data_IF_162359657968
#
_entry.id   IF_162359657968
#
_cell.length_a   1.000
_cell.length_b   1.000
_cell.length_c   1.000
_cell.angle_alpha   90.00
_cell.angle_beta   90.00
_cell.angle_gamma   90.00
#
_symmetry.space_group_name_H-M   'P 1'
#
loop_
_entity.id
_entity.type
_entity.pdbx_description
1 polymer ?
#
# COMPACT_ATOMS: atom_id res chain seq x y z
N UNK A 1 48.17 21.88 33.15
CA UNK A 1 47.05 21.42 33.38
C UNK A 1 46.29 21.09 32.08
N UNK A 2 46.41 22.61 31.17
CA UNK A 2 45.15 22.12 30.50
C UNK A 2 45.59 21.62 29.24
N UNK A 3 46.74 20.82 28.93
CA UNK A 3 46.96 19.34 28.06
C UNK A 3 46.59 18.28 28.59
N UNK A 4 46.71 18.00 29.67
CA UNK A 4 46.23 16.93 30.36
C UNK A 4 44.17 16.90 30.22
N UNK A 5 43.42 18.15 30.50
CA UNK A 5 42.01 18.35 30.72
C UNK A 5 41.57 18.33 28.96
N UNK A 6 42.40 18.93 28.02
CA UNK A 6 42.16 18.91 26.79
C UNK A 6 42.04 17.39 25.78
N UNK A 7 42.85 16.46 26.55
CA UNK A 7 42.95 15.18 25.98
C UNK A 7 42.08 14.36 27.03
N UNK A 8 41.62 14.46 28.19
CA UNK A 8 40.54 14.00 28.54
C UNK A 8 39.27 14.24 27.74
N UNK A 9 39.20 15.17 27.60
CA UNK A 9 38.10 15.75 26.88
C UNK A 9 37.82 15.21 25.67
N UNK A 10 39.12 14.91 24.81
CA UNK A 10 39.14 14.51 23.70
C UNK A 10 38.95 13.03 23.58
N UNK A 11 39.38 12.09 24.43
CA UNK A 11 39.29 10.58 25.31
C UNK A 11 37.93 10.42 25.81
N UNK A 12 37.23 11.20 26.11
CA UNK A 12 35.67 11.16 26.78
C UNK A 12 34.71 11.20 25.25
N UNK A 13 35.05 12.30 24.47
CA UNK A 13 34.25 12.60 23.27
C UNK A 13 34.20 11.31 22.75
N UNK A 14 35.60 10.54 22.19
CA UNK A 14 35.62 9.33 21.86
C UNK A 14 34.89 8.18 21.83
N UNK A 15 34.57 7.76 23.36
CA UNK A 15 34.16 7.00 24.51
C UNK A 15 32.44 7.42 24.24
N UNK A 16 32.46 8.00 24.48
CA UNK A 16 31.09 8.85 24.25
C UNK A 16 30.82 8.44 22.79
N UNK A 17 31.16 8.96 21.67
CA UNK A 17 30.88 9.36 20.15
C UNK A 17 30.51 7.71 19.90
N UNK A 18 31.63 6.67 20.30
CA UNK A 18 31.70 5.27 20.15
C UNK A 18 30.44 4.55 20.13
N UNK A 19 30.42 4.94 21.86
CA UNK A 19 29.35 3.97 22.58
C UNK A 19 27.60 4.30 22.08
N UNK A 20 27.63 5.90 21.62
CA UNK A 20 26.00 6.06 21.14
C UNK A 20 25.71 5.53 19.73
N UNK A 21 27.32 5.44 18.94
CA UNK A 21 27.41 4.95 17.59
C UNK A 21 26.55 3.42 17.70
N UNK A 22 27.06 3.19 18.04
CA UNK A 22 27.16 1.41 18.51
C UNK A 22 25.59 1.04 19.22
N UNK A 23 25.09 1.84 20.14
CA UNK A 23 23.72 2.25 20.39
C UNK A 23 22.95 2.10 19.53
N UNK A 24 23.10 3.26 18.42
CA UNK A 24 22.13 4.17 17.71
C UNK A 24 22.00 2.48 16.62
N UNK A 25 23.22 1.97 16.40
CA UNK A 25 23.38 0.70 15.43
C UNK A 25 22.98 -0.33 15.83
N UNK A 26 22.60 -0.75 16.85
CA UNK A 26 22.04 -1.56 18.18
C UNK A 26 20.68 -1.38 17.71
N UNK A 27 19.59 -0.45 18.26
CA UNK A 27 18.14 0.40 18.01
C UNK A 27 17.92 0.07 16.38
N UNK A 28 18.75 -0.12 15.48
CA UNK A 28 18.89 -0.07 14.29
C UNK A 28 18.47 -1.23 14.00
N UNK A 29 19.11 -2.43 14.15
CA UNK A 29 19.19 -3.63 14.03
C UNK A 29 18.43 -4.14 14.29
N UNK A 30 17.99 -3.86 15.94
CA UNK A 30 16.58 -4.60 16.64
C UNK A 30 15.03 -4.23 16.25
N UNK A 31 15.48 -2.87 15.17
CA UNK A 31 13.98 -2.41 14.67
C UNK A 31 12.98 -1.38 15.76
N UNK A 32 14.15 -0.56 16.67
CA UNK A 32 13.08 -0.14 18.01
C UNK A 32 12.13 1.13 17.24
N UNK A 33 11.04 1.54 17.42
CA UNK A 33 9.72 1.61 17.09
C UNK A 33 10.17 3.44 17.48
N UNK A 34 10.69 3.67 18.73
CA UNK A 34 10.62 4.58 18.96
C UNK A 34 11.82 5.71 18.33
N UNK A 35 12.96 4.80 18.58
CA UNK A 35 14.54 5.55 17.78
C UNK A 35 14.02 5.81 16.07
N UNK A 36 13.31 4.63 15.48
CA UNK A 36 13.11 5.09 14.05
C UNK A 36 12.07 6.08 13.59
N UNK A 37 10.76 6.02 14.63
CA UNK A 37 9.90 7.43 14.06
C UNK A 37 10.74 8.59 14.86
N UNK A 38 11.44 8.62 16.43
CA UNK A 38 11.47 10.13 16.99
C UNK A 38 12.89 10.40 16.25
N UNK A 39 14.06 9.47 15.92
CA UNK A 39 15.25 9.98 15.95
C UNK A 39 16.01 9.70 14.70
N UNK A 40 15.88 8.33 14.28
CA UNK A 40 16.41 8.05 12.93
C UNK A 40 15.89 8.54 11.75
N UNK A 41 14.54 8.40 11.31
CA UNK A 41 13.98 8.78 10.51
C UNK A 41 13.45 9.93 10.16
N UNK A 42 13.71 11.06 11.34
CA UNK A 42 13.36 12.66 11.07
C UNK A 42 14.97 13.11 10.76
N UNK A 43 16.25 12.74 11.41
CA UNK A 43 17.65 12.22 10.93
C UNK A 43 17.63 12.48 9.56
N UNK A 44 17.47 11.48 8.58
CA UNK A 44 17.66 10.83 7.55
C UNK A 44 16.98 11.50 6.59
N UNK A 45 15.27 12.15 7.30
CA UNK A 45 14.58 12.73 6.38
C UNK A 45 14.98 14.35 5.84
N UNK A 46 15.65 15.28 6.81
CA UNK A 46 16.78 16.21 6.67
C UNK A 46 17.78 16.11 5.91
N UNK A 47 18.53 15.43 5.95
CA UNK A 47 19.59 15.02 5.03
C UNK A 47 19.43 14.51 3.60
N UNK A 48 18.72 13.77 3.56
CA UNK A 48 18.54 12.86 1.46
C UNK A 48 16.66 13.36 1.55
N UNK A 49 16.87 13.96 0.11
CA UNK A 49 15.70 14.14 -0.70
C UNK A 49 14.77 12.60 -0.86
N UNK A 50 13.71 13.11 -0.97
CA UNK A 50 12.87 11.92 -0.91
C UNK A 50 12.63 10.89 -2.00
N UNK A 51 13.32 11.30 -3.15
CA UNK A 51 13.07 10.10 -4.25
C UNK A 51 14.69 9.25 -3.86
N UNK A 52 15.56 10.19 -3.10
CA UNK A 52 17.28 9.64 -3.29
C UNK A 52 16.60 8.79 -1.92
N UNK A 53 15.85 9.10 -1.13
CA UNK A 53 15.79 7.97 0.09
C UNK A 53 15.26 6.91 -0.56
N UNK A 54 13.52 7.38 -0.80
CA UNK A 54 12.88 6.03 -1.92
C UNK A 54 13.92 4.68 -2.55
N UNK A 55 14.64 5.62 -3.25
CA UNK A 55 15.70 4.41 -4.21
C UNK A 55 16.37 3.71 -3.20
N UNK A 56 17.06 4.75 -1.80
CA UNK A 56 17.92 3.69 -1.15
C UNK A 56 17.10 2.87 -0.51
N UNK A 57 15.66 2.98 0.25
CA UNK A 57 15.39 2.50 0.49
C UNK A 57 14.74 0.72 -0.09
N UNK A 58 14.64 1.14 -1.19
CA UNK A 58 14.24 -0.11 -2.15
C UNK A 58 15.08 -1.23 -1.99
N UNK A 59 16.48 -0.29 -2.72
CA UNK A 59 17.51 -1.15 -3.09
C UNK A 59 18.30 -2.17 -1.52
N UNK A 60 18.21 -1.05 -0.22
CA UNK A 60 18.40 -1.64 1.04
C UNK A 60 17.49 -2.84 1.69
N UNK A 61 16.10 -2.61 1.07
CA UNK A 61 15.35 -3.81 1.23
C UNK A 61 15.46 -5.19 0.44
N UNK A 62 15.76 -4.79 -0.55
CA UNK A 62 16.07 -5.59 -1.87
C UNK A 62 17.02 -6.58 -1.57
N UNK A 63 17.98 -6.00 -1.00
CA UNK A 63 19.56 -6.51 -0.68
C UNK A 63 19.58 -7.52 0.93
N UNK A 64 18.11 -7.33 1.70
CA UNK A 64 17.54 -8.06 2.78
C UNK A 64 18.28 -7.33 4.20
N UNK A 65 18.84 -5.71 3.85
CA UNK A 65 19.22 -4.92 4.69
C UNK A 65 18.14 -4.48 5.89
N UNK A 66 17.31 -5.27 6.57
CA UNK A 66 16.36 -4.73 6.96
C UNK A 66 16.36 -4.95 8.61
N UNK A 67 15.39 -4.30 9.52
CA UNK A 67 15.26 -4.66 10.85
C UNK A 67 15.23 -5.77 11.20
N UNK A 68 15.33 -6.59 12.48
CA UNK A 68 15.06 -8.07 12.76
C UNK A 68 13.66 -7.89 12.97
N UNK A 69 12.68 -8.76 12.69
CA UNK A 69 11.34 -8.81 12.88
C UNK A 69 11.40 -10.48 13.83
N UNK A 70 10.94 -10.34 14.97
CA UNK A 70 10.59 -11.12 15.80
C UNK A 70 9.22 -11.44 16.44
N UNK A 71 8.56 -10.63 15.58
CA UNK A 71 7.18 -10.74 15.97
C UNK A 71 6.55 -12.06 14.70
N UNK A 72 5.79 -12.69 15.46
CA UNK A 72 5.24 -14.07 15.04
C UNK A 72 3.30 -13.27 14.41
N UNK A 73 3.03 -13.63 13.30
CA UNK A 73 1.71 -13.55 13.40
C UNK A 73 0.77 -14.51 14.03
N UNK A 74 0.23 -13.71 15.11
CA UNK A 74 -1.04 -14.98 15.82
C UNK A 74 -2.16 -14.97 14.60
N UNK A 75 -2.36 -16.45 14.91
CA UNK A 75 -3.53 -16.78 13.82
C UNK A 75 -5.03 -16.03 13.58
N UNK A 76 -5.14 -15.03 14.85
CA UNK A 76 -6.17 -13.87 14.91
C UNK A 76 -6.30 -13.11 13.86
N UNK A 77 -5.18 -12.87 13.25
CA UNK A 77 -4.56 -11.84 12.01
C UNK A 77 -4.87 -12.50 10.89
N UNK A 78 -4.84 -14.16 11.01
CA UNK A 78 -5.10 -14.45 8.96
C UNK A 78 -6.09 -14.02 8.46
N UNK A 79 -6.48 -13.86 7.14
CA UNK A 79 -7.66 -13.69 6.69
C UNK A 79 -7.53 -14.96 5.03
N UNK A 80 -8.37 -15.00 4.42
CA UNK A 80 -8.95 -16.12 3.47
C UNK A 80 -9.97 -15.05 2.90
N UNK A 81 -9.68 -14.74 1.75
CA UNK A 81 -9.82 -13.41 0.86
C UNK A 81 -9.57 -13.72 -0.64
N UNK A 82 -10.36 -13.28 -1.49
CA UNK A 82 -10.11 -13.44 -3.19
C UNK A 82 -9.43 -15.01 -3.13
N UNK A 83 -9.89 -15.93 -2.95
CA UNK A 83 -9.30 -17.58 -2.36
C UNK A 83 -7.83 -17.61 -2.12
N UNK A 84 -7.17 -16.10 -1.80
CA UNK A 84 -6.25 -16.29 -0.94
C UNK A 84 -5.75 -16.45 0.21
N UNK A 85 -5.17 -16.83 0.82
CA UNK A 85 -4.33 -16.69 2.43
C UNK A 85 -3.67 -15.34 2.16
N UNK A 86 -4.02 -14.59 3.50
CA UNK A 86 -2.64 -14.39 3.73
C UNK A 86 -3.00 -14.29 5.26
N UNK A 87 -1.30 -14.44 5.59
CA UNK A 87 -0.61 -14.45 6.92
C UNK A 87 -1.50 -13.24 7.75
N UNK A 88 -0.91 -12.16 7.33
CA UNK A 88 -1.59 -11.33 8.21
C UNK A 88 -2.36 -9.87 7.14
N UNK A 89 -3.27 -8.89 7.73
CA UNK A 89 -4.01 -8.15 6.85
C UNK A 89 -3.08 -6.91 6.44
N UNK A 90 -1.88 -6.68 6.61
CA UNK A 90 -1.29 -5.51 6.62
C UNK A 90 0.10 -5.59 5.36
N UNK A 91 0.05 -5.29 4.39
CA UNK A 91 0.39 -4.96 2.87
C UNK A 91 0.62 -3.65 2.38
N UNK A 92 2.09 -3.83 1.84
CA UNK A 92 2.61 -2.70 1.13
C UNK A 92 2.19 -2.17 -0.03
N UNK A 93 1.82 -1.21 -0.35
CA UNK A 93 0.68 -0.62 -1.15
C UNK A 93 1.52 -0.46 -2.67
N UNK A 94 1.07 -0.15 -3.80
CA UNK A 94 1.97 0.30 -5.24
C UNK A 94 2.16 1.19 -5.29
N UNK A 95 3.37 1.31 -6.07
CA UNK A 95 4.33 2.49 -6.18
C UNK A 95 5.65 2.43 -4.97
N UNK A 96 5.28 1.75 -4.09
CA UNK A 96 7.16 1.67 -3.72
C UNK A 96 7.64 0.55 -4.25
N UNK A 97 7.28 -0.51 -4.24
CA UNK A 97 8.14 -1.41 -5.26
C UNK A 97 8.15 -1.68 -6.41
N UNK A 98 7.89 -0.66 -7.46
CA UNK A 98 7.88 -0.53 -8.64
C UNK A 98 8.23 -1.24 -9.72
N UNK A 99 9.21 -2.33 -9.24
CA UNK A 99 10.28 -2.95 -10.07
C UNK A 99 9.85 -4.48 -9.88
N UNK A 100 9.62 -4.60 -8.67
CA UNK A 100 9.75 -6.01 -8.04
C UNK A 100 11.14 -6.54 -7.74
N UNK A 101 11.83 -5.43 -6.85
CA UNK A 101 13.47 -5.40 -6.79
C UNK A 101 13.51 -5.50 -5.06
N UNK A 102 12.74 -5.40 -4.47
CA UNK A 102 12.35 -5.36 -2.96
C UNK A 102 11.63 -6.75 -2.62
N UNK A 103 10.25 -7.45 -3.13
CA UNK A 103 9.53 -8.15 -2.65
C UNK A 103 10.22 -9.16 -1.25
N UNK A 104 11.22 -9.92 -1.58
CA UNK A 104 11.37 -10.78 -0.44
C UNK A 104 12.14 -9.80 1.14
N UNK A 105 12.38 -8.85 0.45
CA UNK A 105 12.74 -7.79 1.55
C UNK A 105 11.83 -7.62 2.56
N UNK A 106 10.78 -6.98 2.00
CA UNK A 106 9.37 -6.31 2.33
C UNK A 106 8.31 -7.52 2.97
N UNK A 107 8.57 -8.92 2.71
CA UNK A 107 7.70 -10.23 3.34
C UNK A 107 9.01 -10.20 4.94
N UNK A 108 9.96 -10.11 4.63
CA UNK A 108 11.18 -9.90 5.75
C UNK A 108 10.34 -8.73 7.17
N UNK A 109 10.17 -7.74 6.41
CA UNK A 109 9.90 -6.71 7.12
C UNK A 109 8.24 -6.89 8.20
N UNK A 110 7.71 -8.15 7.95
CA UNK A 110 6.60 -8.52 8.36
C UNK A 110 5.43 -8.44 7.41
N UNK A 111 5.27 -7.26 6.20
CA UNK A 111 4.27 -7.33 5.33
C UNK A 111 3.27 -8.71 4.70
N UNK A 112 2.30 -9.09 5.26
CA UNK A 112 1.43 -10.09 4.83
C UNK A 112 1.06 -10.26 3.46
N UNK A 113 1.57 -9.50 2.28
CA UNK A 113 1.13 -9.20 1.28
C UNK A 113 1.77 -8.37 0.48
N UNK A 114 2.21 -8.02 -0.60
CA UNK A 114 3.32 -7.11 -1.65
C UNK A 114 2.77 -6.92 -2.50
N UNK A 115 2.51 -5.34 -3.04
CA UNK A 115 2.24 -5.21 -4.23
C UNK A 115 3.19 -4.64 -5.12
N UNK A 116 3.82 -4.90 -6.32
CA UNK A 116 4.18 -4.08 -7.22
C UNK A 116 3.75 -3.48 -8.22
N UNK A 117 4.59 -2.33 -9.03
CA UNK A 117 4.58 -1.51 -9.44
C UNK A 117 3.88 -0.19 -8.81
N UNK A 118 2.77 0.54 -9.80
CA UNK A 118 2.18 -0.08 -11.34
C UNK A 118 3.33 -0.13 -12.61
N UNK A 119 3.51 -0.94 -13.31
CA UNK A 119 3.83 -1.29 -14.37
C UNK A 119 3.01 -1.38 -15.43
N UNK A 120 4.09 -0.59 -17.04
CA UNK A 120 3.61 -0.45 -17.73
C UNK A 120 4.42 -0.97 -19.12
N UNK A 121 3.71 -1.33 -20.33
CA UNK A 121 3.79 -2.51 -21.18
C UNK A 121 5.40 -1.82 -21.52
N UNK A 122 5.86 -0.75 -22.16
CA UNK A 122 7.42 -0.05 -22.18
C UNK A 122 7.52 0.43 -21.20
N UNK A 123 8.74 0.51 -21.06
CA UNK A 123 9.66 1.24 -19.81
C UNK A 123 9.56 2.95 -20.50
N UNK A 124 9.30 3.92 -19.32
CA UNK A 124 9.36 5.41 -18.96
C UNK A 124 10.04 5.96 -17.87
N UNK A 125 10.34 6.70 -17.94
CA UNK A 125 11.12 7.38 -16.82
C UNK A 125 9.78 8.19 -15.93
N UNK A 126 9.01 8.47 -16.61
CA UNK A 126 8.07 8.96 -15.53
C UNK A 126 8.08 10.73 -15.65
N UNK A 127 7.71 11.97 -14.83
CA UNK A 127 7.32 12.98 -14.84
C UNK A 127 8.83 13.84 -14.40
N UNK A 128 9.32 14.54 -15.43
CA UNK A 128 10.65 15.37 -14.34
C UNK A 128 10.45 15.74 -13.29
N UNK A 129 11.91 15.52 -12.38
CA UNK A 129 12.06 15.94 -11.42
C UNK A 129 12.52 17.39 -10.85
N UNK A 130 11.95 18.25 -9.78
CA UNK A 130 11.78 16.67 -8.75
C UNK A 130 10.27 16.80 -8.69
N UNK A 131 9.66 15.36 -8.27
CA UNK A 131 8.18 14.78 -8.20
C UNK A 131 7.51 13.94 -6.85
N UNK A 132 8.36 14.01 -5.85
CA UNK A 132 8.20 13.54 -4.44
C UNK A 132 8.03 14.96 -3.85
N UNK A 133 7.49 15.16 -2.83
CA UNK A 133 7.09 15.97 -2.04
C UNK A 133 7.09 15.47 -0.37
N UNK A 134 7.94 15.59 0.57
CA UNK A 134 7.62 15.39 2.04
C UNK A 134 7.03 16.58 2.14
N UNK A 135 5.39 16.31 3.41
CA UNK A 135 4.55 17.50 3.89
C UNK A 135 4.91 16.94 5.70
N UNK A 136 5.94 17.26 5.92
CA UNK A 136 6.84 16.29 7.21
C UNK A 136 5.69 17.04 8.49
N UNK A 137 5.25 18.49 8.28
CA UNK A 137 4.02 18.68 9.25
C UNK A 137 2.93 17.93 9.46
N UNK A 138 2.26 17.86 7.96
CA UNK A 138 1.34 16.84 7.64
C UNK A 138 1.30 15.54 7.71
N UNK A 139 2.32 15.11 7.78
CA UNK A 139 2.92 13.33 7.89
C UNK A 139 2.28 13.00 6.47
N UNK A 140 2.62 13.85 5.62
CA UNK A 140 1.90 13.38 4.07
C UNK A 140 3.08 13.70 2.75
N UNK A 141 2.48 13.07 2.23
CA UNK A 141 3.21 12.90 0.47
C UNK A 141 2.67 13.70 -0.57
N UNK A 142 3.40 14.67 -0.99
CA UNK A 142 2.62 14.70 -2.52
C UNK A 142 3.19 14.19 -3.51
N UNK A 143 2.82 13.85 -4.89
CA UNK A 143 3.99 12.75 -6.13
C UNK A 143 2.94 13.33 -7.14
N UNK A 144 3.60 13.41 -8.15
CA UNK A 144 3.40 13.04 -9.27
C UNK A 144 4.84 12.10 -10.50
N UNK A 145 5.01 11.35 -10.10
CA UNK A 145 5.75 10.18 -10.43
C UNK A 145 5.56 9.98 -12.11
N UNK A 146 4.14 9.82 -12.33
CA UNK A 146 3.65 9.47 -13.72
C UNK A 146 4.09 8.36 -14.34
N UNK A 147 4.03 7.23 -13.33
CA UNK A 147 4.40 5.86 -13.99
C UNK A 147 5.79 5.62 -14.30
N UNK A 148 6.72 6.21 -13.66
CA UNK A 148 8.19 5.70 -13.74
C UNK A 148 8.19 4.05 -13.50
N UNK A 149 8.89 3.37 -14.84
CA UNK A 149 8.67 2.10 -14.73
C UNK A 149 9.71 1.61 -15.57
N UNK A 150 10.14 0.69 -15.36
CA UNK A 150 11.38 -0.29 -16.18
C UNK A 150 10.74 -1.08 -17.21
N UNK A 151 9.47 -1.37 -17.81
CA UNK A 151 8.80 -2.12 -18.59
C UNK A 151 7.76 -3.67 -17.78
N UNK A 152 7.12 -4.17 -18.86
CA UNK A 152 6.70 -5.83 -18.30
C UNK A 152 7.57 -6.62 -18.42
N UNK A 153 8.80 -6.59 -19.67
CA UNK A 153 9.80 -7.41 -20.11
C UNK A 153 10.81 -7.47 -18.87
N UNK A 154 11.26 -6.35 -18.44
CA UNK A 154 12.35 -6.52 -17.32
C UNK A 154 11.79 -6.85 -15.74
N UNK A 155 10.47 -6.37 -15.65
CA UNK A 155 9.31 -7.38 -14.51
C UNK A 155 9.43 -8.28 -14.50
N UNK A 156 9.13 -9.10 -15.72
CA UNK A 156 8.88 -10.08 -16.20
C UNK A 156 9.66 -11.04 -15.71
N UNK A 157 10.85 -10.70 -16.38
CA UNK A 157 12.57 -11.13 -16.41
C UNK A 157 12.74 -11.40 -14.37
N UNK A 158 13.16 -10.43 -13.50
CA UNK A 158 12.97 -10.36 -11.89
C UNK A 158 12.35 -11.29 -11.22
N UNK A 159 10.51 -11.19 -11.77
CA UNK A 159 9.80 -12.07 -11.22
C UNK A 159 10.17 -13.85 -11.59
N UNK A 160 9.93 -14.09 -12.66
CA UNK A 160 10.36 -15.19 -13.44
C UNK A 160 11.60 -15.87 -12.60
N UNK A 161 12.71 -14.96 -12.26
CA UNK A 161 13.74 -15.43 -11.33
C UNK A 161 13.60 -16.00 -9.91
N UNK A 162 12.51 -15.48 -9.20
CA UNK A 162 11.93 -15.84 -8.28
C UNK A 162 10.65 -16.60 -8.25
N UNK A 163 10.25 -17.15 -8.77
CA UNK A 163 8.68 -17.38 -9.10
C UNK A 163 8.54 -18.81 -8.33
N UNK A 164 9.70 -19.79 -8.30
CA UNK A 164 9.23 -20.87 -7.06
C UNK A 164 9.44 -20.47 -5.92
N UNK A 165 10.24 -19.04 -5.55
CA UNK A 165 10.37 -18.97 -3.79
C UNK A 165 9.25 -18.26 -3.70
N UNK A 166 8.18 -16.94 -4.66
CA UNK A 166 7.08 -16.73 -4.59
C UNK A 166 5.74 -18.09 -4.66
N UNK A 167 5.96 -18.64 -5.44
CA UNK A 167 4.67 -20.02 -5.04
C UNK A 167 5.03 -20.77 -3.51
N UNK A 168 5.73 -20.81 -3.18
CA UNK A 168 6.45 -21.24 -1.48
C UNK A 168 5.68 -20.49 -0.19
N UNK A 169 6.31 -18.79 -0.79
CA UNK A 169 5.70 -18.26 -0.14
C UNK A 169 4.27 -18.14 0.01
N UNK A 170 3.38 -17.68 -1.35
CA UNK A 170 2.24 -17.63 -1.36
C UNK A 170 1.70 -18.83 -0.62
N UNK A 171 1.74 -20.17 -0.95
CA UNK A 171 1.56 -21.19 -0.18
C UNK A 171 1.19 -21.11 1.46
N UNK A 172 2.20 -20.54 2.18
CA UNK A 172 2.12 -19.77 3.44
C UNK A 172 1.55 -18.85 3.79
N UNK A 173 0.76 -18.19 2.80
CA UNK A 173 -0.33 -16.75 3.35
C UNK A 173 0.50 -15.50 2.53
N UNK A 174 1.75 -15.35 2.10
CA UNK A 174 2.55 -14.07 1.44
C UNK A 174 2.18 -14.17 -0.21
N UNK A 175 1.00 -13.54 -0.76
CA UNK A 175 0.86 -13.56 -1.54
C UNK A 175 1.47 -12.03 -2.90
N UNK A 176 1.75 -12.32 -3.68
CA UNK A 176 2.32 -11.16 -4.97
C UNK A 176 1.43 -10.93 -5.45
N UNK A 177 0.75 -9.18 -5.13
CA UNK A 177 -0.04 -8.49 -6.39
C UNK A 177 0.68 -7.59 -7.26
N UNK A 178 0.26 -7.77 -8.58
CA UNK A 178 0.45 -6.81 -9.78
C UNK A 178 -0.08 -5.86 -10.31
N UNK A 179 0.39 -4.63 -9.79
CA UNK A 179 -0.91 -3.81 -10.60
C UNK A 179 0.05 -2.97 -12.01
N UNK A 180 -1.00 -2.97 -12.47
CA UNK A 180 -0.38 -3.09 -14.01
C UNK A 180 -1.65 -1.83 -14.27
N UNK A 181 -1.02 -0.36 -15.61
CA UNK A 181 -1.27 0.68 -15.87
C UNK A 181 -0.87 0.52 -17.40
N UNK A 182 -0.97 1.74 -18.12
CA UNK A 182 -0.87 2.22 -19.36
C UNK A 182 0.26 3.37 -19.43
N UNK A 183 0.83 3.06 -20.39
CA UNK A 183 1.64 4.17 -20.94
C UNK A 183 1.57 5.08 -21.33
N UNK A 184 2.13 6.31 -21.00
CA UNK A 184 2.07 7.98 -20.33
C UNK A 184 1.63 8.43 -22.15
N UNK A 185 1.90 7.85 -23.18
CA UNK A 185 1.79 8.05 -24.72
C UNK A 185 1.08 6.79 -25.30
N UNK A 186 0.60 5.71 -24.48
CA UNK A 186 -0.56 4.62 -25.10
C UNK A 186 -2.10 5.45 -25.55
N UNK A 187 -1.98 5.28 -26.69
CA UNK A 187 -3.86 5.79 -27.62
C UNK A 187 -4.89 4.65 -27.28
N UNK A 188 -4.57 3.46 -26.59
CA UNK A 188 -5.09 2.49 -26.52
C UNK A 188 -4.77 1.96 -24.98
N UNK A 189 -5.50 2.56 -24.23
CA UNK A 189 -5.38 1.94 -22.57
C UNK A 189 -5.84 0.53 -22.43
N UNK A 190 -6.21 0.31 -23.02
CA UNK A 190 -7.13 -1.55 -22.84
C UNK A 190 -6.28 -2.08 -23.30
N UNK A 191 -5.52 -2.21 -24.50
CA UNK A 191 -4.15 -2.72 -25.00
C UNK A 191 -3.32 -2.59 -24.04
N UNK A 192 -2.78 -2.04 -23.38
CA UNK A 192 -1.56 -1.90 -22.38
C UNK A 192 -2.25 -2.65 -21.60
N UNK A 193 -3.12 -2.29 -20.50
CA UNK A 193 -3.44 -3.59 -19.66
C UNK A 193 -3.63 -5.00 -20.30
N UNK A 194 -4.06 -5.64 -21.10
CA UNK A 194 -4.00 -6.80 -21.81
C UNK A 194 -3.01 -7.57 -22.11
N UNK A 195 -2.04 -6.40 -22.12
CA UNK A 195 -0.36 -6.53 -22.54
C UNK A 195 0.26 -7.42 -21.17
N UNK A 196 -0.33 -6.33 -19.96
CA UNK A 196 0.30 -6.25 -18.77
C UNK A 196 -0.53 -8.11 -18.25
N UNK A 197 -1.82 -8.29 -18.54
CA UNK A 197 -2.08 -9.26 -18.21
C UNK A 197 -1.54 -10.56 -18.73
N UNK A 198 -1.12 -10.72 -19.88
CA UNK A 198 -0.70 -11.55 -20.53
C UNK A 198 0.77 -12.09 -19.96
N UNK A 199 1.72 -10.97 -19.59
CA UNK A 199 2.90 -11.18 -19.42
C UNK A 199 2.95 -11.54 -17.83
N UNK A 200 2.30 -10.82 -17.47
CA UNK A 200 2.22 -10.90 -15.77
C UNK A 200 1.25 -11.50 -14.41
N UNK A 201 0.35 -11.96 -15.55
CA UNK A 201 -1.06 -12.52 -15.03
C UNK A 201 0.00 -13.82 -14.52
N UNK A 202 0.41 -14.83 -15.12
CA UNK A 202 1.20 -16.10 -15.06
C UNK A 202 2.00 -16.08 -13.77
N UNK A 203 2.31 -14.89 -13.20
CA UNK A 203 3.69 -14.51 -12.20
C UNK A 203 2.96 -13.56 -10.79
N UNK A 204 1.28 -13.68 -10.77
CA UNK A 204 0.36 -12.66 -9.64
C UNK A 204 -0.21 -13.98 -9.33
N UNK A 205 0.06 -13.60 -7.66
CA UNK A 205 -1.54 -14.42 -6.75
C UNK A 205 -2.70 -13.24 -7.15
N UNK A 206 -3.00 -11.89 -7.52
CA UNK A 206 -3.70 -11.07 -7.92
C UNK A 206 -3.19 -9.54 -8.86
N UNK A 207 -4.07 -9.87 -9.66
CA UNK A 207 -4.17 -8.48 -10.69
C UNK A 207 -4.88 -7.11 -9.98
N UNK A 208 -3.99 -6.10 -10.45
CA UNK A 208 -4.72 -4.70 -10.22
C UNK A 208 -4.63 -3.92 -11.31
N UNK A 209 -6.09 -3.79 -12.03
CA UNK A 209 -6.36 -2.45 -12.97
C UNK A 209 -6.29 -0.93 -12.06
N UNK A 210 -5.15 -0.54 -11.93
CA UNK A 210 -5.12 1.07 -12.21
C UNK A 210 -5.49 2.06 -13.20
N UNK A 211 -6.72 2.85 -12.65
CA UNK A 211 -7.24 3.68 -13.68
C UNK A 211 -7.69 5.46 -12.42
N UNK A 212 -6.22 4.82 -11.27
CA UNK A 212 -6.96 6.22 -10.50
C UNK A 212 -5.77 7.05 -10.20
N UNK A 213 -4.23 6.86 -10.74
CA UNK A 213 -3.61 7.64 -10.85
C UNK A 213 -3.54 9.20 -11.01
N UNK A 214 -3.41 10.02 -10.77
CA UNK A 214 -3.57 11.12 -11.18
C UNK A 214 -2.67 12.59 -11.95
N UNK A 215 -1.77 11.21 -12.02
CA UNK A 215 -0.26 11.97 -12.64
C UNK A 215 -0.58 11.16 -14.35
N UNK A 216 -0.91 10.83 -14.46
CA UNK A 216 -1.20 9.84 -16.10
C UNK A 216 -2.48 11.29 -16.81
N UNK A 217 -2.74 11.67 -17.69
CA UNK A 217 -3.38 12.69 -18.04
C UNK A 217 -4.48 11.87 -18.75
N UNK A 218 -5.65 11.73 -18.31
CA UNK A 218 -7.11 11.05 -18.71
C UNK A 218 -7.02 9.83 -17.87
N UNK A 219 -6.61 9.16 -17.59
CA UNK A 219 -6.47 7.54 -16.56
C UNK A 219 -7.70 7.45 -15.98
N UNK A 220 -7.96 8.56 -14.86
CA UNK A 220 -9.47 8.58 -14.06
C UNK A 220 -10.60 8.63 -14.99
N UNK A 221 -10.42 9.45 -16.37
CA UNK A 221 -11.85 9.12 -16.96
C UNK A 221 -12.09 7.75 -17.66
N UNK A 222 -11.26 6.65 -17.24
CA UNK A 222 -11.53 5.85 -17.15
C UNK A 222 -12.18 4.84 -16.43
N UNK A 223 -12.55 5.21 -15.57
CA UNK A 223 -13.81 5.33 -14.06
C UNK A 223 -14.88 5.87 -14.84
N UNK A 224 -15.54 6.32 -15.89
CA UNK A 224 -16.38 6.21 -16.56
C UNK A 224 -17.29 4.98 -16.67
N UNK A 225 -18.51 5.33 -15.96
CA UNK A 225 -19.62 3.63 -16.31
C UNK A 225 -18.97 2.80 -17.82
N UNK A 226 -19.00 3.61 -18.60
CA UNK A 226 -19.10 2.78 -19.70
C UNK A 226 -17.82 2.07 -20.30
N UNK A 227 -16.27 3.31 -20.06
CA UNK A 227 -15.41 3.01 -20.23
C UNK A 227 -14.82 1.50 -19.32
N UNK A 228 -15.11 1.52 -17.63
CA UNK A 228 -14.76 1.01 -16.71
C UNK A 228 -15.35 -0.16 -17.70
N UNK A 229 -16.61 -0.53 -17.50
CA UNK A 229 -17.16 -1.85 -17.89
C UNK A 229 -16.16 -2.56 -19.01
N UNK A 230 -16.50 -1.54 -20.10
CA UNK A 230 -15.57 -2.23 -21.43
C UNK A 230 -14.06 -2.68 -20.94
N UNK A 231 -13.27 -1.92 -20.07
CA UNK A 231 -11.94 -2.22 -19.72
C UNK A 231 -12.19 -3.08 -18.94
N UNK A 232 -12.74 -3.63 -17.96
CA UNK A 232 -13.35 -4.73 -16.95
C UNK A 232 -13.68 -6.14 -17.79
N UNK A 233 -14.34 -5.73 -18.53
CA UNK A 233 -14.84 -6.57 -19.63
C UNK A 233 -13.58 -7.24 -20.43
N UNK A 234 -12.63 -6.46 -20.97
CA UNK A 234 -11.95 -7.32 -21.77
C UNK A 234 -10.88 -7.65 -21.11
N UNK A 235 -10.20 -6.90 -19.82
CA UNK A 235 -9.65 -7.12 -18.94
C UNK A 235 -10.11 -8.80 -17.89
N UNK A 236 -10.89 -9.00 -17.82
CA UNK A 236 -11.53 -10.33 -17.18
C UNK A 236 -11.49 -11.37 -18.21
N UNK A 237 -11.98 -11.18 -19.54
CA UNK A 237 -11.54 -11.97 -20.53
C UNK A 237 -10.40 -12.50 -21.18
N UNK A 238 -9.59 -11.71 -20.75
CA UNK A 238 -7.62 -12.08 -21.17
C UNK A 238 -7.42 -12.98 -19.99
N UNK A 239 -7.47 -12.19 -19.08
CA UNK A 239 -7.15 -13.27 -17.59
C UNK A 239 -7.79 -14.50 -17.80
N UNK A 240 -8.86 -15.10 -17.94
CA UNK A 240 -9.87 -16.26 -18.19
C UNK A 240 -9.01 -17.22 -19.24
N UNK A 241 -8.44 -16.14 -20.21
CA UNK A 241 -7.66 -16.82 -21.58
C UNK A 241 -5.98 -17.39 -21.08
N UNK A 242 -5.52 -17.05 -19.78
CA UNK A 242 -4.63 -17.60 -19.41
C UNK A 242 -4.03 -19.38 -19.21
N UNK A 243 -3.35 -19.78 -19.68
CA UNK A 243 -3.19 -20.94 -19.06
C UNK A 243 -2.94 -21.62 -17.86
N UNK A 244 -3.32 -21.31 -16.99
CA UNK A 244 -2.62 -21.08 -15.74
C UNK A 244 -4.35 -22.04 -15.04
N UNK A 245 -3.59 -23.07 -14.10
CA UNK A 245 -4.25 -23.73 -13.28
C UNK A 245 -5.19 -23.16 -12.43
N UNK A 246 -4.84 -22.09 -12.15
CA UNK A 246 -5.29 -20.82 -10.40
C UNK A 246 -5.05 -19.79 -11.49
N UNK A 247 -6.31 -18.88 -11.72
CA UNK A 247 -6.25 -17.57 -12.46
C UNK A 247 -6.50 -16.61 -11.63
N UNK A 248 -5.32 -15.60 -11.52
CA UNK A 248 -5.33 -14.80 -10.18
C UNK A 248 -6.41 -13.58 -10.55
N UNK A 249 -7.58 -13.71 -9.52
CA UNK A 249 -7.83 -12.40 -9.08
C UNK A 249 -7.52 -11.27 -9.78
N UNK A 250 -8.65 -10.55 -10.03
CA UNK A 250 -8.36 -9.06 -10.73
C UNK A 250 -8.88 -8.13 -9.80
N UNK A 251 -8.84 -7.17 -9.03
CA UNK A 251 -8.89 -6.06 -8.43
C UNK A 251 -8.69 -4.96 -9.48
N UNK A 252 -9.88 -3.59 -8.89
CA UNK A 252 -9.87 -2.39 -9.73
C UNK A 252 -9.48 -1.11 -8.44
N UNK A 253 -8.48 -0.61 -8.94
CA UNK A 253 -7.90 0.21 -7.73
C UNK A 253 -8.71 1.86 -8.59
N UNK A 254 -9.64 2.65 -7.69
CA UNK A 254 -9.83 3.83 -7.83
C UNK A 254 -9.68 4.72 -7.36
N UNK A 255 -9.62 6.48 -7.52
CA UNK A 255 -9.41 7.61 -6.74
C UNK A 255 -10.53 7.73 -5.60
N UNK A 256 -10.34 8.48 -4.56
CA UNK A 256 -10.86 8.89 -3.46
C UNK A 256 -12.08 10.05 -4.14
N UNK A 257 -11.26 10.93 -5.37
CA UNK A 257 -12.03 11.88 -5.86
C UNK A 257 -13.08 11.62 -6.59
N UNK A 258 -13.96 11.15 -5.82
CA UNK A 258 -15.46 10.80 -7.05
C UNK A 258 -16.43 10.91 -6.58
N UNK A 259 -17.30 11.48 -7.08
CA UNK A 259 -18.91 11.90 -6.64
C UNK A 259 -19.87 10.42 -6.01
N UNK A 260 -21.02 10.76 -5.63
CA UNK A 260 -21.77 9.46 -5.17
C UNK A 260 -22.06 8.73 -5.97
N UNK A 261 -22.17 9.25 -7.56
CA UNK A 261 -23.33 8.84 -8.74
C UNK A 261 -22.02 7.93 -9.80
N UNK A 262 -20.30 8.57 -8.94
CA UNK A 262 -19.72 7.94 -9.58
C UNK A 262 -19.17 6.45 -9.08
N UNK A 263 -19.31 6.35 -8.06
CA UNK A 263 -18.72 5.58 -6.57
C UNK A 263 -19.79 4.20 -7.03
N UNK A 264 -21.56 4.86 -7.19
CA UNK A 264 -22.66 3.71 -7.72
C UNK A 264 -22.01 3.10 -8.89
N UNK A 265 -22.26 3.92 -10.03
CA UNK A 265 -21.55 3.21 -11.54
C UNK A 265 -20.39 2.50 -11.38
N UNK A 266 -19.08 2.63 -10.32
CA UNK A 266 -18.35 1.43 -10.18
C UNK A 266 -19.07 0.45 -9.57
N UNK A 267 -19.71 0.42 -8.15
CA UNK A 267 -20.21 -0.77 -7.41
C UNK A 267 -20.83 -1.10 -8.53
N UNK A 268 -22.07 -0.78 -9.64
CA UNK A 268 -22.62 -1.27 -10.39
C UNK A 268 -21.59 -2.28 -11.57
N UNK A 269 -20.85 -1.61 -11.99
CA UNK A 269 -20.14 -2.42 -12.84
C UNK A 269 -19.48 -3.41 -12.22
N UNK A 270 -18.62 -3.25 -11.39
CA UNK A 270 -17.94 -4.31 -10.52
C UNK A 270 -18.74 -5.59 -9.85
N UNK A 271 -19.80 -5.70 -9.83
CA UNK A 271 -21.00 -6.54 -9.31
C UNK A 271 -21.40 -6.85 -10.57
N UNK A 272 -21.97 -6.36 -11.64
CA UNK A 272 -22.03 -6.73 -12.74
C UNK A 272 -21.00 -7.31 -13.58
N UNK A 273 -19.90 -7.72 -13.85
CA UNK A 273 -19.21 -8.29 -14.44
C UNK A 273 -18.25 -9.17 -13.33
N UNK A 274 -18.75 -9.51 -12.24
CA UNK A 274 -18.20 -9.87 -11.04
C UNK A 274 -16.83 -10.04 -11.12
N UNK A 275 -15.95 -8.67 -11.13
CA UNK A 275 -14.83 -8.24 -10.42
C UNK A 275 -14.29 -8.88 -9.18
N UNK A 276 -13.37 -9.55 -8.92
CA UNK A 276 -12.72 -10.67 -7.77
C UNK A 276 -12.70 -9.31 -6.56
N UNK A 277 -12.46 -7.57 -6.91
CA UNK A 277 -12.33 -6.89 -5.55
C UNK A 277 -12.16 -5.66 -6.13
N UNK A 278 -11.90 -4.70 -4.93
CA UNK A 278 -11.58 -3.10 -4.83
C UNK A 278 -10.25 -2.90 -4.35
N UNK A 279 -9.89 -1.67 -4.62
CA UNK A 279 -8.19 -1.28 -4.24
C UNK A 279 -9.15 0.18 -3.41
N UNK A 280 -9.22 0.56 -2.40
CA UNK A 280 -10.08 1.83 -1.84
C UNK A 280 -8.54 1.97 -0.64
N UNK A 281 -8.00 3.48 -0.85
CA UNK A 281 -7.81 4.04 -2.64
C UNK A 281 -6.61 4.88 -3.31
N UNK A 282 -6.45 4.93 -4.22
CA UNK A 282 -5.49 5.83 -4.63
C UNK A 282 -5.17 7.12 -3.48
N UNK A 283 -3.78 8.01 -3.94
CA UNK A 283 -3.72 9.52 -4.02
C UNK A 283 -4.80 10.34 -4.39
N UNK A 284 -5.07 11.48 -3.75
CA UNK A 284 -6.62 12.60 -3.84
C UNK A 284 -5.72 13.56 -4.20
N UNK A 285 -6.28 14.20 -5.55
CA UNK A 285 -5.81 15.55 -5.85
C UNK A 285 -6.19 16.62 -4.86
N UNK A 286 -7.41 16.33 -4.00
CA UNK A 286 -7.85 17.70 -3.37
C UNK A 286 -6.20 18.01 -2.25
N UNK A 287 -6.85 19.12 -1.38
CA UNK A 287 -6.05 20.34 -0.72
C UNK A 287 -6.37 20.47 0.65
N UNK A 288 -7.10 19.30 1.71
CA UNK A 288 -7.30 19.95 2.75
C UNK A 288 -6.56 21.25 3.13
N UNK A 289 -7.77 22.24 3.90
CA UNK A 289 -7.42 24.04 4.68
C UNK A 289 -6.46 23.20 5.57
N UNK A 290 -6.68 22.46 6.03
CA UNK A 290 -5.97 22.49 7.39
C UNK A 290 -4.44 21.51 6.88
N UNK A 291 -3.61 21.76 5.75
CA UNK A 291 -2.37 21.50 5.54
C UNK A 291 -1.53 22.46 5.66
N UNK A 292 0.10 21.99 6.36
CA UNK A 292 0.70 23.14 6.87
C UNK A 292 1.99 23.36 6.15
N UNK A 293 2.44 22.39 5.90
CA UNK A 293 3.48 22.54 4.85
C UNK A 293 3.86 23.42 3.74
N UNK A 294 4.91 23.77 3.48
CA UNK A 294 5.34 24.74 1.99
C UNK A 294 4.75 24.12 1.04
N UNK A 295 5.39 22.91 0.61
CA UNK A 295 5.22 21.92 -0.32
C UNK A 295 3.63 21.62 -0.56
N UNK A 296 2.06 22.12 0.53
CA UNK A 296 0.98 21.72 -0.02
C UNK A 296 0.25 21.89 -1.25
N UNK A 297 0.87 22.88 -2.11
CA UNK A 297 0.15 23.66 -3.39
C UNK A 297 1.06 22.56 -4.46
N UNK A 298 1.81 21.71 -4.45
CA UNK A 298 2.55 21.13 -5.66
C UNK A 298 1.67 20.15 -6.21
N UNK A 299 1.92 20.06 -7.33
CA UNK A 299 0.55 19.18 -8.28
C UNK A 299 1.23 17.95 -7.71
N UNK A 300 0.05 17.26 -8.07
CA UNK A 300 0.52 15.55 -7.71
C UNK A 300 -0.44 14.99 -6.91
N UNK A 301 -1.22 13.55 -6.42
CA UNK A 301 -1.64 12.81 -5.61
C UNK A 301 -1.04 12.96 -4.29
N UNK A 302 -1.58 13.33 -3.11
CA UNK A 302 -1.65 13.53 -1.82
C UNK A 302 -1.63 12.10 -0.99
N UNK A 303 -0.82 11.86 -0.22
CA UNK A 303 -0.90 10.96 0.72
C UNK A 303 -0.67 10.73 1.92
N UNK A 304 -1.15 9.81 2.97
CA UNK A 304 -0.72 10.08 4.53
C UNK A 304 -1.99 10.63 5.30
N UNK A 305 -1.67 11.03 6.48
CA UNK A 305 -2.51 11.78 7.15
C UNK A 305 -4.11 12.38 6.90
N UNK A 306 -3.83 13.21 5.79
CA UNK A 306 -5.01 13.93 5.35
C UNK A 306 -5.91 13.00 4.37
N UNK A 307 -5.22 11.92 3.76
CA UNK A 307 -6.18 10.88 3.27
C UNK A 307 -7.11 9.99 3.63
N UNK A 308 -6.24 9.74 5.39
CA UNK A 308 -6.95 9.02 5.76
C UNK A 308 -8.66 8.78 6.53
N UNK A 309 -9.23 10.01 6.76
CA UNK A 309 -10.34 10.19 6.64
C UNK A 309 -11.60 9.84 5.08
N UNK A 310 -11.10 10.84 4.58
CA UNK A 310 -11.74 10.21 2.80
C UNK A 310 -11.45 9.04 2.75
N UNK A 311 -10.28 8.19 2.61
CA UNK A 311 -9.83 6.88 2.11
C UNK A 311 -11.12 5.83 2.94
N UNK A 312 -11.34 6.27 4.17
CA UNK A 312 -11.96 5.38 5.16
C UNK A 312 -13.44 5.32 4.81
N UNK A 313 -13.84 6.81 4.54
CA UNK A 313 -15.33 7.07 4.19
C UNK A 313 -15.46 6.23 2.78
N UNK A 314 -14.53 6.14 1.95
CA UNK A 314 -14.85 5.41 0.44
C UNK A 314 -14.62 3.97 0.77
N UNK A 315 -13.63 3.54 1.34
CA UNK A 315 -13.86 2.38 2.10
C UNK A 315 -15.71 1.62 2.22
N UNK A 316 -16.74 2.65 3.52
CA UNK A 316 -17.58 2.60 3.81
C UNK A 316 -18.89 2.47 3.10
N UNK A 317 -18.64 3.55 2.30
CA UNK A 317 -19.78 3.91 0.84
C UNK A 317 -19.49 2.44 -0.36
N UNK A 318 -18.55 2.56 -0.41
CA UNK A 318 -18.18 1.70 -1.76
C UNK A 318 -18.39 -0.10 -1.08
N UNK A 319 -18.16 -0.57 0.46
CA UNK A 319 -18.76 -1.61 0.86
C UNK A 319 -20.21 -1.74 0.95
N UNK A 320 -20.93 -0.68 1.23
CA UNK A 320 -22.17 -0.45 1.30
C UNK A 320 -22.98 -0.53 -0.24
N UNK A 321 -22.43 -0.21 -0.98
CA UNK A 321 -22.67 -0.19 -2.57
C UNK A 321 -22.34 -1.28 -3.05
N UNK A 322 -21.66 -2.13 -2.52
CA UNK A 322 -21.56 -3.88 -3.50
C UNK A 322 -22.14 -4.74 -2.45
N UNK A 323 -22.63 -4.21 -1.35
CA UNK A 323 -23.91 -5.23 -0.16
C UNK A 323 -22.92 -6.05 0.47
N UNK A 324 -21.28 -5.53 0.82
CA UNK A 324 -20.32 -6.31 1.11
C UNK A 324 -19.62 -7.43 0.50
N UNK A 325 -20.43 -7.97 -0.76
CA UNK A 325 -19.76 -8.78 -1.79
C UNK A 325 -18.89 -8.97 -2.31
N UNK A 326 -18.30 -7.84 -2.64
CA UNK A 326 -17.05 -7.49 -3.78
C UNK A 326 -16.25 -6.74 -2.19
N UNK A 327 -14.57 -7.90 -2.15
CA UNK A 327 -13.72 -8.08 -1.37
C UNK A 327 -12.96 -6.31 -1.27
N UNK A 328 -12.59 -6.00 -0.42
CA UNK A 328 -11.81 -3.97 -0.92
C UNK A 328 -11.09 -4.52 0.49
N UNK A 329 -9.20 -3.87 -0.20
CA UNK A 329 -8.74 -3.52 0.15
C UNK A 329 -8.23 -1.98 0.44
N UNK A 330 -8.30 -1.68 1.60
CA UNK A 330 -8.11 -0.06 2.71
C UNK A 330 -7.24 0.29 2.48
N UNK A 331 -6.82 1.44 2.16
CA UNK A 331 -5.50 2.32 1.51
C UNK A 331 -5.66 3.86 2.06
N UNK A 332 -4.94 4.18 2.58
CA UNK A 332 -4.76 5.74 2.86
C UNK A 332 -4.58 5.87 4.49
N UNK A 333 -3.38 6.87 4.19
CA UNK A 333 -3.39 7.02 5.97
C UNK A 333 -3.09 6.14 6.75
N UNK A 334 -3.04 4.59 6.39
CA UNK A 334 -2.79 4.06 7.63
C UNK A 334 -1.61 3.89 8.29
N UNK A 335 -1.53 4.42 9.42
CA UNK A 335 -0.72 4.60 10.59
C UNK A 335 -0.29 3.66 11.80
N UNK A 336 -1.48 3.80 12.26
CA UNK A 336 -1.27 2.73 13.79
C UNK A 336 -2.77 0.83 13.50
N UNK A 337 -2.42 0.56 14.27
CA UNK A 337 -3.46 -0.67 14.56
C UNK A 337 -5.18 -0.33 14.44
N UNK A 338 -5.01 1.03 14.81
CA UNK A 338 -6.83 1.65 15.06
C UNK A 338 -6.85 2.31 13.60
N UNK A 339 -5.99 2.67 13.23
CA UNK A 339 -6.33 3.51 11.65
C UNK A 339 -6.44 2.01 10.65
N UNK A 340 -5.48 0.93 10.73
CA UNK A 340 -6.12 -0.89 10.34
C UNK A 340 -7.62 -0.54 10.41
N UNK A 341 -8.13 -1.49 11.95
CA UNK A 341 -9.36 -1.43 12.37
C UNK A 341 -10.50 -0.45 12.18
N UNK A 342 -10.21 0.52 11.85
CA UNK A 342 -11.17 1.70 11.24
C UNK A 342 -11.85 1.14 9.93
N UNK A 343 -10.30 0.85 9.09
CA UNK A 343 -10.97 0.10 7.88
C UNK A 343 -11.34 -0.94 7.29
N UNK A 344 -11.06 -1.89 8.59
CA UNK A 344 -11.58 -3.32 8.44
C UNK A 344 -13.10 -3.06 8.92
N UNK A 345 -13.52 -2.39 9.67
CA UNK A 345 -14.93 -1.81 10.51
C UNK A 345 -15.73 -1.46 9.30
N UNK A 346 -15.29 -0.59 8.54
CA UNK A 346 -15.55 0.26 7.24
C UNK A 346 -15.72 -0.79 6.06
N UNK A 347 -15.21 -1.82 6.19
CA UNK A 347 -15.57 -2.88 5.07
C UNK A 347 -14.30 -3.52 4.44
N UNK A 348 -13.72 -3.05 4.79
CA UNK A 348 -11.89 -3.88 4.15
C UNK A 348 -11.60 -5.34 5.03
N UNK A 349 -11.14 -6.18 4.05
CA UNK A 349 -10.72 -7.31 4.25
C UNK A 349 -9.65 -7.16 4.53
N UNK A 350 -8.45 -6.23 4.03
CA UNK A 350 -6.95 -6.11 4.00
C UNK A 350 -6.97 -4.46 4.21
N UNK A 351 -5.51 -4.12 4.42
CA UNK A 351 -5.27 -2.86 4.17
C UNK A 351 -3.96 -2.91 3.81
N UNK A 352 -3.63 -1.69 3.45
CA UNK A 352 -2.07 -1.14 2.66
C UNK A 352 -1.34 0.15 3.39
N UNK A 353 -0.42 0.16 3.45
CA UNK A 353 0.24 1.30 4.30
C UNK A 353 1.45 1.85 3.21
N UNK A 354 2.05 3.21 2.78
CA UNK A 354 3.26 3.54 2.30
C UNK A 354 3.80 4.56 3.20
N UNK A 355 2.88 5.61 3.43
CA UNK A 355 3.62 6.91 3.43
C UNK A 355 4.26 6.50 4.69
N UNK A 356 2.89 5.74 5.83
CA UNK A 356 4.07 5.63 6.99
C UNK A 356 5.20 5.14 6.98
N UNK A 357 5.76 4.14 6.56
CA UNK A 357 6.80 2.98 6.36
C UNK A 357 7.63 4.62 5.89
N UNK A 358 7.48 5.51 5.30
CA UNK A 358 8.47 6.48 4.87
C UNK A 358 8.78 7.50 6.01
N UNK A 359 7.93 7.79 6.80
CA UNK A 359 7.89 8.17 8.48
C UNK A 359 8.07 7.64 9.12
N UNK A 360 7.85 6.55 9.91
CA UNK A 360 7.93 5.79 11.01
C UNK A 360 9.11 4.77 11.02
N UNK A 361 9.48 4.53 9.76
CA UNK A 361 10.48 3.73 9.04
C UNK A 361 10.11 2.02 9.25
N UNK A 362 10.65 0.98 8.88
CA UNK A 362 10.08 -0.33 8.79
C UNK A 362 9.59 -0.66 10.11
N UNK A 363 10.09 -0.86 11.50
CA UNK A 363 8.78 -1.11 12.43
C UNK A 363 7.56 -1.14 12.64
N UNK A 364 7.23 -0.28 11.82
CA UNK A 364 5.62 0.08 11.82
C UNK A 364 4.86 -0.48 11.09
N UNK A 365 5.56 -1.55 10.91
CA UNK A 365 4.48 -2.95 10.22
C UNK A 365 3.74 -3.67 10.76
N UNK A 366 5.38 -3.83 12.53
CA UNK A 366 5.23 -4.87 13.69
C UNK A 366 4.22 -3.84 14.23
N UNK A 367 4.37 -2.60 14.48
CA UNK A 367 3.48 -1.81 15.44
C UNK A 367 1.61 -1.74 14.96
N UNK A 368 1.68 -1.67 13.80
CA UNK A 368 0.68 -1.84 13.21
C UNK A 368 -0.49 -3.48 13.41
N UNK A 369 0.75 -4.22 13.31
CA UNK A 369 -0.04 -5.83 13.26
C UNK A 369 -0.16 -6.52 15.03
N UNK A 370 0.30 -5.83 15.66
CA UNK A 370 0.57 -5.45 17.39
C UNK A 370 -0.84 -5.25 17.85
N UNK A 371 -0.78 -3.60 17.92
CA UNK A 371 -1.99 -3.34 17.64
C UNK A 371 -3.15 -3.56 17.34
N UNK A 372 -3.10 -3.75 15.96
CA UNK A 372 -5.04 -4.19 15.20
C UNK A 372 -5.01 -5.84 16.15
N UNK A 373 -4.04 -6.67 17.07
CA UNK A 373 -4.01 -7.92 17.40
C UNK A 373 -5.15 -7.30 18.94
N UNK A 374 -4.27 -6.65 19.43
CA UNK A 374 -4.93 -6.13 20.60
C UNK A 374 -6.32 -5.21 20.59
N UNK A 375 -6.50 -4.84 19.39
CA UNK A 375 -7.65 -4.23 19.32
C UNK A 375 -8.80 -5.00 19.11
N UNK A 376 -8.44 -6.00 17.94
CA UNK A 376 -9.17 -7.03 18.24
C UNK A 376 -10.10 -7.77 19.26
N UNK A 377 -8.97 -8.23 19.99
CA UNK A 377 -9.21 -8.76 21.73
C UNK A 377 -10.38 -7.99 22.45
N UNK A 378 -9.84 -6.39 22.43
CA UNK A 378 -10.60 -5.40 23.30
C UNK A 378 -11.97 -5.13 22.79
N UNK A 379 -12.04 -5.68 21.61
CA UNK A 379 -13.63 -5.24 20.82
C UNK A 379 -14.08 -6.53 20.52
N UNK A 380 -13.66 -7.65 20.99
CA UNK A 380 -14.32 -9.08 20.80
C UNK A 380 -14.52 -9.72 20.04
N UNK A 381 -13.78 -9.22 18.62
CA UNK A 381 -13.31 -10.19 17.70
C UNK A 381 -12.34 -11.16 17.61
N UNK A 382 -12.69 -12.63 17.02
CA UNK A 382 -11.87 -13.78 17.24
C UNK A 382 -10.29 -13.26 16.33
N UNK A 383 -11.00 -12.98 15.27
CA UNK A 383 -9.97 -13.02 14.09
C UNK A 383 -10.63 -11.58 13.47
N UNK A 384 -9.60 -10.68 12.82
CA UNK A 384 -10.10 -10.17 11.55
C UNK A 384 -11.22 -10.09 10.54
N UNK A 385 -11.59 -11.31 10.00
CA UNK A 385 -12.80 -11.42 9.44
C UNK A 385 -13.97 -11.26 10.21
N UNK A 386 -13.96 -11.75 11.64
CA UNK A 386 -15.25 -11.17 12.20
C UNK A 386 -15.43 -9.55 12.41
N UNK A 387 -14.22 -8.82 12.21
CA UNK A 387 -14.33 -7.58 12.13
C UNK A 387 -14.98 -6.21 11.02
N UNK A 388 -14.61 -7.85 9.54
CA UNK A 388 -15.03 -6.65 8.16
C UNK A 388 -16.25 -6.57 8.42
N UNK A 389 -16.29 -5.02 8.10
CA UNK A 389 -17.74 -4.40 8.00
C UNK A 389 -18.52 -4.70 9.48
N UNK A 390 -17.58 -4.49 10.65
CA UNK A 390 -19.00 -4.49 11.51
C UNK A 390 -19.68 -2.90 12.19
N UNK A 391 -19.27 -2.23 11.05
CA UNK A 391 -19.92 -1.15 11.65
C UNK A 391 -21.42 -0.82 11.00
N UNK A 392 -21.50 -1.68 10.03
CA UNK A 392 -23.08 -1.83 9.07
C UNK A 392 -23.79 -2.42 9.48
N UNK A 393 -23.32 -3.77 10.04
CA UNK A 393 -24.34 -4.75 11.19
C UNK A 393 -24.62 -3.97 12.44
N UNK A 394 -23.36 -3.35 12.69
CA UNK A 394 -24.29 -2.55 14.08
C UNK A 394 -25.14 -1.53 14.15
N UNK A 395 -25.25 -0.88 12.65
CA UNK A 395 -26.03 -0.16 12.23
C UNK A 395 -27.64 -0.62 12.00
N UNK A 396 -27.91 -1.36 11.45
CA UNK A 396 -28.98 -2.57 11.14
C UNK A 396 -29.16 -3.03 12.44
N UNK A 397 -28.63 -2.85 13.35
CA UNK A 397 -29.26 -3.71 14.93
C UNK A 397 -30.31 -2.74 16.08
N UNK A 398 -29.70 -1.41 15.37
CA UNK A 398 -29.69 -0.23 16.43
C UNK A 398 -31.24 0.56 15.80
N UNK A 399 -31.74 -0.12 14.50
CA UNK A 399 -33.03 0.67 13.82
C UNK A 399 -34.13 -0.60 14.00
N UNK A 400 -33.38 -1.91 14.75
CA UNK A 400 -34.64 -2.88 15.04
C UNK A 400 -34.84 -2.64 16.19
N UNK A 401 -33.98 -1.76 17.11
CA UNK A 401 -34.64 -1.76 18.68
C UNK A 401 -35.44 -0.46 19.10
N UNK A 402 -35.51 0.33 17.53
CA UNK A 402 -36.20 1.52 17.90
C UNK A 402 -37.69 1.10 17.12
N UNK A 403 -38.28 -0.31 16.72
CA UNK A 403 -39.49 -0.16 16.08
C UNK A 403 -39.94 -0.98 17.44
N UNK A 404 -39.63 -1.75 18.19
CA UNK A 404 -39.99 -2.41 19.32
C UNK A 404 -40.60 -1.88 20.57
N UNK A 405 -40.51 -0.62 20.91
CA UNK A 405 -41.00 0.48 22.16
C UNK A 405 -42.15 0.99 21.49
#
# INVERSE_FOLDING_TARGET
MAGRLKKQLKEAVKVISSGSLLFASYLTVVGDERFYANQLMPLLQRIVGAETAHVLAVKTIGLGLVPLNRYQDPASLEVNVLGLKFKNPVGIAAGFDKHGEAVDGLYKLGFGFVEVGTITPKPQDGNPKPRVFRLSADKAIINRYGFNSCGLEEVQNRLKAREETQQEQSKVGLPLGINLGKNKLSRDAGADYLEGVRVLGPLADYLVVNVSSPNTPGLRDLQGKAELRQLLHTVLKERDALQEERKPPVLVKIAPDLTAQDKQDIADVVTELGVDGLMVSNTTVSRPESLQDPHRSEVGGLSGEPLKDLSTSTVREMYSLTQGKVPIIGIGGVASGQDAMDKIRAGASLVQLYTALTYQGPPVVKKIKRELEQLLKEQGFSNVSEAVGADHREADGSTSKKSSL
#
